data_IF_215203293976
#
_entry.id   IF_215203293976
#
_cell.length_a   1.000
_cell.length_b   1.000
_cell.length_c   1.000
_cell.angle_alpha   90.00
_cell.angle_beta   90.00
_cell.angle_gamma   90.00
#
_symmetry.space_group_name_H-M   'P 1'
#
loop_
_entity.id
_entity.type
_entity.pdbx_description
1 polymer ?
#
# COMPACT_ATOMS: atom_id res chain seq x y z
N UNK A 1 1.39 -0.69 -0.04
CA UNK A 1 0.04 -0.42 -0.18
C UNK A 1 -0.64 0.46 -1.55
N UNK A 2 -1.93 -0.36 -1.69
CA UNK A 2 -2.44 0.71 -3.41
C UNK A 2 -3.39 1.90 -2.60
N UNK A 3 -3.28 3.30 -2.93
CA UNK A 3 -4.02 4.43 -2.60
C UNK A 3 -5.04 4.74 -4.39
N UNK A 4 -6.07 4.64 -4.06
CA UNK A 4 -6.62 5.20 -5.47
C UNK A 4 -8.25 6.24 -5.17
N UNK A 5 -7.97 7.36 -5.82
CA UNK A 5 -8.73 8.34 -6.17
C UNK A 5 -10.01 8.10 -7.07
N UNK A 6 -10.82 8.92 -6.77
CA UNK A 6 -12.51 8.90 -7.13
C UNK A 6 -12.41 8.41 -9.17
N UNK A 7 -11.08 9.08 -9.69
CA UNK A 7 -11.00 8.69 -10.95
C UNK A 7 -10.51 6.91 -11.19
N UNK A 8 -10.01 6.20 -10.46
CA UNK A 8 -9.77 4.86 -10.17
C UNK A 8 -8.17 5.03 -10.72
N UNK A 9 -7.08 6.22 -10.15
CA UNK A 9 -6.19 6.60 -10.64
C UNK A 9 -4.88 6.09 -9.32
N UNK A 10 -3.96 5.25 -9.50
CA UNK A 10 -3.32 4.90 -8.13
C UNK A 10 -2.41 5.78 -7.98
N UNK A 11 -1.96 5.94 -6.79
CA UNK A 11 -1.08 6.90 -6.14
C UNK A 11 0.65 6.49 -5.85
N UNK A 12 1.29 7.21 -6.98
CA UNK A 12 2.72 6.25 -6.58
C UNK A 12 3.88 7.65 -6.44
N UNK A 13 4.45 7.11 -5.49
CA UNK A 13 5.70 7.96 -4.59
C UNK A 13 6.82 7.56 -5.95
N UNK A 14 7.61 9.00 -6.36
CA UNK A 14 8.73 8.79 -7.00
C UNK A 14 9.68 8.81 -5.91
N UNK A 15 10.66 7.85 -5.69
CA UNK A 15 11.79 7.82 -4.71
C UNK A 15 13.23 8.15 -5.15
N UNK A 16 13.68 9.06 -4.31
CA UNK A 16 14.78 9.79 -4.16
C UNK A 16 16.34 9.26 -4.45
N UNK A 17 15.88 8.05 -4.36
CA UNK A 17 17.53 7.53 -3.89
C UNK A 17 18.18 6.73 -5.61
N UNK A 18 16.68 6.30 -6.30
CA UNK A 18 16.87 5.59 -7.53
C UNK A 18 15.77 6.36 -8.66
N UNK A 19 15.15 7.39 -8.34
CA UNK A 19 14.36 7.50 -9.55
C UNK A 19 13.35 6.76 -9.82
N UNK A 20 12.87 5.73 -9.04
CA UNK A 20 11.62 4.80 -9.54
C UNK A 20 10.69 5.54 -8.78
N UNK A 21 9.28 4.62 -9.64
CA UNK A 21 8.03 4.91 -8.90
C UNK A 21 7.63 3.76 -7.77
N UNK A 22 7.03 4.25 -7.03
CA UNK A 22 7.06 2.76 -6.11
C UNK A 22 5.39 2.85 -5.39
N UNK A 23 4.89 2.46 -4.77
CA UNK A 23 3.40 2.36 -3.68
C UNK A 23 4.40 2.35 -2.51
N UNK A 24 2.90 3.33 -2.25
CA UNK A 24 3.83 3.64 -0.25
C UNK A 24 3.41 2.68 0.25
N UNK A 25 4.18 2.76 1.63
CA UNK A 25 4.44 1.81 2.64
C UNK A 25 5.56 0.73 3.29
N UNK A 26 5.59 0.81 4.43
CA UNK A 26 6.40 -0.18 5.14
C UNK A 26 5.87 -1.59 6.09
N UNK A 27 6.58 -1.57 7.27
CA UNK A 27 6.64 -2.57 7.85
C UNK A 27 5.40 -2.26 8.81
N UNK A 28 4.90 -3.56 8.94
CA UNK A 28 3.69 -3.76 10.46
C UNK A 28 4.57 -3.57 11.48
N UNK A 29 4.30 -2.59 12.39
CA UNK A 29 4.89 -2.84 13.67
C UNK A 29 3.86 -3.77 14.88
N UNK A 30 4.50 -4.21 15.84
CA UNK A 30 3.93 -4.74 16.96
C UNK A 30 2.88 -3.90 17.53
N UNK A 31 1.99 -4.89 17.99
CA UNK A 31 0.55 -4.62 17.98
C UNK A 31 0.00 -4.08 17.33
N UNK A 32 -0.03 -3.37 15.76
CA UNK A 32 -0.66 -2.56 14.74
C UNK A 32 -1.16 -3.61 14.26
N UNK A 33 -2.38 -3.26 13.84
CA UNK A 33 -3.32 -4.03 12.34
C UNK A 33 -2.82 -3.55 11.70
N UNK A 34 -3.05 -4.53 10.21
CA UNK A 34 -3.05 -4.03 8.69
C UNK A 34 -3.12 -2.12 8.62
N UNK A 35 -4.40 -2.05 9.38
CA UNK A 35 -5.44 -0.61 8.55
C UNK A 35 -4.57 0.17 9.51
N UNK A 36 -4.24 0.14 10.45
CA UNK A 36 -3.39 1.45 11.41
C UNK A 36 -1.66 1.22 10.52
N UNK A 37 -1.06 0.49 10.52
CA UNK A 37 -0.03 0.51 9.81
C UNK A 37 -0.14 1.18 8.67
N UNK A 38 -1.66 0.74 7.92
CA UNK A 38 -1.51 1.62 6.72
C UNK A 38 -1.91 2.98 6.42
N UNK A 39 -2.77 3.35 7.55
CA UNK A 39 -2.78 5.11 8.04
C UNK A 39 -1.37 5.67 8.77
N UNK A 40 -0.77 5.21 9.25
CA UNK A 40 0.27 5.86 9.37
C UNK A 40 1.65 5.85 8.19
N UNK A 41 1.80 4.90 7.72
CA UNK A 41 2.98 5.10 6.94
C UNK A 41 1.78 5.62 5.55
N UNK A 42 0.70 6.04 5.73
CA UNK A 42 0.32 6.69 4.29
C UNK A 42 1.05 8.33 4.67
N UNK A 43 0.35 8.70 6.18
CA UNK A 43 0.48 9.80 6.48
C UNK A 43 1.96 10.07 6.32
N UNK A 44 3.18 8.85 7.07
CA UNK A 44 4.78 9.48 6.76
C UNK A 44 5.23 9.72 5.39
N UNK A 45 4.70 9.38 4.87
CA UNK A 45 5.47 9.22 3.42
C UNK A 45 4.62 10.38 2.49
N UNK A 46 3.64 10.71 2.54
CA UNK A 46 2.67 11.23 1.34
C UNK A 46 1.24 12.84 2.32
N UNK A 47 1.87 12.67 3.66
CA UNK A 47 0.80 13.60 4.49
C UNK A 47 -0.38 13.60 4.39
N UNK A 48 -1.07 12.36 4.02
CA UNK A 48 -2.19 12.22 3.04
C UNK A 48 -3.13 11.56 4.25
N UNK A 49 -4.48 11.51 4.59
CA UNK A 49 -5.52 10.54 5.81
C UNK A 49 -6.54 10.11 4.96
N UNK A 50 -6.68 8.86 5.06
CA UNK A 50 -7.35 8.11 4.43
C UNK A 50 -8.55 8.05 5.23
N UNK A 51 -9.86 8.48 4.77
CA UNK A 51 -10.61 8.40 5.16
C UNK A 51 -11.66 6.75 5.27
N UNK A 52 -11.23 6.04 4.37
CA UNK A 52 -11.56 4.67 4.20
C UNK A 52 -10.66 3.65 4.09
N UNK A 53 -10.56 2.36 4.92
CA UNK A 53 -9.36 1.94 4.36
C UNK A 53 -9.75 0.06 4.28
N UNK A 54 -9.43 -0.68 3.38
CA UNK A 54 -9.94 -1.54 3.66
C UNK A 54 -8.89 -2.72 3.53
N UNK A 55 -8.19 -3.87 4.02
CA UNK A 55 -8.18 -4.58 4.19
C UNK A 55 -8.46 -5.93 2.83
N UNK A 56 -7.77 -6.05 2.09
CA UNK A 56 -7.66 -7.14 1.30
C UNK A 56 -6.89 -8.13 0.60
N UNK A 57 -7.21 -9.52 1.21
CA UNK A 57 -6.16 -10.63 1.10
C UNK A 57 -6.72 -11.82 0.07
N UNK A 58 -6.03 -10.87 -1.43
CA UNK A 58 -6.39 -11.84 -2.37
C UNK A 58 -5.76 -13.01 -1.71
N UNK A 59 -6.38 -14.21 -2.18
CA UNK A 59 -5.65 -16.23 -1.65
C UNK A 59 -5.17 -15.93 -3.32
N UNK A 60 -3.69 -16.12 -3.84
CA UNK A 60 -3.42 -16.40 -4.66
C UNK A 60 -3.60 -18.03 -5.04
N UNK A 61 -4.68 -18.53 -5.38
CA UNK A 61 -4.89 -19.59 -5.82
C UNK A 61 -3.40 -20.21 -6.36
N UNK A 62 -2.70 -21.24 -5.89
CA UNK A 62 -1.40 -21.86 -6.24
C UNK A 62 -1.18 -21.56 -7.55
N UNK A 63 -0.23 -21.01 -8.47
CA UNK A 63 -0.27 -21.47 -9.97
C UNK A 63 0.17 -22.65 -10.03
N UNK A 64 -0.97 -23.29 -11.04
CA UNK A 64 -0.97 -24.54 -10.97
C UNK A 64 0.18 -24.69 -11.96
N UNK A 65 1.42 -26.02 -12.27
CA UNK A 65 2.23 -26.39 -13.22
C UNK A 65 2.83 -24.88 -14.24
N UNK A 66 3.97 -25.12 -13.63
CA UNK A 66 4.88 -25.50 -14.32
C UNK A 66 4.78 -27.16 -15.09
N UNK A 67 4.63 -26.76 -16.50
CA UNK A 67 5.20 -28.14 -17.41
C UNK A 67 5.43 -27.00 -18.87
#
# INVERSE_FOLDING_TARGET
>A
MRIVNKAKEILLQLRSDNNCWGLAGGSLEIGETLEQAAKRELFEETGLIANHVTTRVDYLKYAKRMI
#
